data_IF_435281666227
#
_entry.id   IF_435281666227
#
_cell.length_a   1.000
_cell.length_b   1.000
_cell.length_c   1.000
_cell.angle_alpha   90.00
_cell.angle_beta   90.00
_cell.angle_gamma   90.00
#
_symmetry.space_group_name_H-M   'P 1'
#
loop_
_entity.id
_entity.type
_entity.pdbx_description
1 polymer ?
#
# COMPACT_ATOMS: atom_id res chain seq x y z
N UNK A 1 37.83 41.47 6.20
CA UNK A 1 37.41 42.36 4.53
C UNK A 1 36.79 40.87 3.61
N UNK A 2 36.01 41.29 3.21
CA UNK A 2 35.16 39.71 2.39
C UNK A 2 36.44 39.54 1.26
N UNK A 3 36.53 37.90 0.61
CA UNK A 3 37.33 37.49 -0.26
C UNK A 3 35.73 37.35 -0.87
N UNK A 4 35.38 37.93 -2.00
CA UNK A 4 34.29 37.84 -2.78
C UNK A 4 34.84 36.72 -4.27
N UNK A 5 34.57 35.21 -4.50
CA UNK A 5 35.15 34.59 -5.21
C UNK A 5 34.42 35.53 -6.42
N UNK A 6 35.00 35.56 -7.08
CA UNK A 6 34.68 36.43 -8.70
C UNK A 6 34.40 34.59 -10.05
N UNK A 7 33.14 34.08 -9.43
CA UNK A 7 32.79 33.32 -10.49
C UNK A 7 32.87 33.57 -11.72
N UNK A 8 33.72 34.05 -12.74
CA UNK A 8 33.63 33.89 -13.68
C UNK A 8 33.32 32.88 -14.88
N UNK A 9 32.05 32.78 -15.24
CA UNK A 9 31.58 32.18 -15.97
C UNK A 9 31.82 32.55 -17.45
N UNK A 10 32.23 31.83 -18.99
CA UNK A 10 31.93 32.57 -20.21
C UNK A 10 30.45 33.10 -20.58
N UNK A 11 30.67 33.97 -21.06
CA UNK A 11 29.39 35.04 -21.31
C UNK A 11 28.38 34.24 -22.25
N UNK A 12 28.71 33.32 -22.80
CA UNK A 12 27.47 32.17 -23.05
C UNK A 12 27.13 31.63 -22.16
N UNK A 13 27.41 30.90 -20.84
CA UNK A 13 26.77 30.35 -19.84
C UNK A 13 25.51 31.59 -18.89
N UNK A 14 26.41 32.60 -19.33
CA UNK A 14 25.39 33.82 -18.08
C UNK A 14 24.43 34.22 -19.39
N UNK A 15 24.08 34.27 -20.63
CA UNK A 15 23.28 34.80 -21.63
C UNK A 15 22.36 33.32 -21.48
N UNK A 16 22.55 32.40 -20.94
CA UNK A 16 21.49 31.04 -21.13
C UNK A 16 21.13 30.41 -20.06
N UNK A 17 21.67 30.79 -18.56
CA UNK A 17 21.14 31.11 -17.46
C UNK A 17 20.10 32.19 -17.12
N UNK A 18 20.17 33.40 -17.50
CA UNK A 18 19.49 34.48 -17.67
C UNK A 18 18.23 33.84 -18.33
N UNK A 19 18.55 33.50 -19.90
CA UNK A 19 17.48 33.44 -20.90
C UNK A 19 16.86 31.93 -20.04
N UNK A 20 17.35 31.07 -19.31
CA UNK A 20 16.53 30.21 -18.55
C UNK A 20 15.43 30.75 -17.41
N UNK A 21 16.02 31.23 -17.14
CA UNK A 21 15.29 32.72 -15.68
C UNK A 21 14.26 33.43 -16.26
N UNK A 22 14.41 33.97 -17.51
CA UNK A 22 13.23 34.84 -18.13
C UNK A 22 11.88 33.89 -18.37
N UNK A 23 12.98 32.69 -19.03
CA UNK A 23 11.77 31.81 -19.98
C UNK A 23 11.10 30.94 -18.66
N UNK A 24 11.83 31.01 -17.23
CA UNK A 24 11.34 30.20 -15.58
C UNK A 24 10.10 31.34 -15.27
N UNK A 25 10.41 32.52 -15.46
CA UNK A 25 9.23 33.85 -15.19
C UNK A 25 8.10 33.68 -16.17
N UNK A 26 8.37 33.82 -17.22
CA UNK A 26 7.04 34.07 -18.37
C UNK A 26 6.28 32.54 -18.39
N UNK A 27 7.13 31.34 -17.93
CA UNK A 27 6.12 29.64 -17.65
C UNK A 27 5.59 30.26 -16.05
N UNK A 28 5.39 30.77 -15.31
CA UNK A 28 5.23 30.65 -13.91
C UNK A 28 4.25 32.23 -13.89
N UNK A 29 4.19 33.08 -14.89
CA UNK A 29 3.05 33.80 -14.80
C UNK A 29 2.48 33.60 -16.08
N UNK A 30 2.96 33.12 -17.63
CA UNK A 30 1.81 32.43 -18.41
C UNK A 30 1.20 30.85 -18.17
N UNK A 31 0.78 30.20 -16.99
CA UNK A 31 0.46 29.21 -16.55
C UNK A 31 -0.53 30.01 -15.48
N UNK A 32 -1.28 31.36 -15.13
CA UNK A 32 -2.17 31.44 -14.61
C UNK A 32 -3.52 31.08 -15.70
N UNK A 33 -3.36 30.23 -16.00
CA UNK A 33 -5.15 28.91 -16.65
C UNK A 33 -5.65 29.58 -15.20
N UNK A 34 -6.97 30.17 -15.54
CA UNK A 34 -8.02 29.98 -14.55
C UNK A 34 -8.00 28.76 -13.73
N UNK A 35 -7.78 28.13 -13.09
CA UNK A 35 -7.87 26.90 -12.64
C UNK A 35 -9.12 27.19 -12.01
N UNK A 36 -10.21 26.20 -12.45
CA UNK A 36 -11.39 26.10 -11.26
C UNK A 36 -11.01 26.32 -10.03
N UNK A 37 -11.63 27.17 -8.94
CA UNK A 37 -11.09 26.96 -7.52
C UNK A 37 -11.07 25.45 -6.93
N UNK A 38 -10.78 24.55 -6.96
CA UNK A 38 -10.83 22.80 -7.05
C UNK A 38 -11.06 22.66 -5.23
N UNK A 39 -11.55 23.67 -4.87
CA UNK A 39 -12.25 23.88 -3.29
C UNK A 39 -13.12 24.95 -3.24
N UNK A 40 -14.22 24.28 -2.89
CA UNK A 40 -15.35 25.48 -2.93
C UNK A 40 -15.06 26.04 -1.16
N UNK A 41 -14.89 26.85 -1.45
CA UNK A 41 -14.04 28.08 -0.09
C UNK A 41 -15.16 28.70 0.28
N UNK A 42 -15.48 28.41 1.25
CA UNK A 42 -16.50 29.51 2.06
C UNK A 42 -16.52 30.69 2.01
N UNK A 43 -16.88 32.04 1.68
CA UNK A 43 -17.00 32.92 1.97
C UNK A 43 -15.99 33.69 0.70
N UNK A 44 -15.82 32.70 -0.39
CA UNK A 44 -15.08 33.63 -1.53
C UNK A 44 -15.58 34.29 -1.79
N UNK A 45 -16.79 34.70 -1.62
CA UNK A 45 -17.70 35.61 -2.32
C UNK A 45 -18.54 36.74 -1.08
N UNK A 46 -17.59 37.59 -0.80
CA UNK A 46 -18.40 38.61 0.35
C UNK A 46 -20.06 38.96 0.00
N UNK A 47 -20.48 38.52 -1.40
CA UNK A 47 -21.79 38.83 -1.44
C UNK A 47 -22.59 37.55 -1.14
N UNK A 48 -22.02 36.81 -1.08
CA UNK A 48 -23.19 35.39 -0.95
C UNK A 48 -23.25 34.95 0.56
N UNK A 49 -24.21 36.35 1.18
CA UNK A 49 -24.50 36.04 2.34
C UNK A 49 -25.49 35.00 2.64
N UNK A 50 -26.37 34.09 1.90
CA UNK A 50 -26.94 32.97 2.03
C UNK A 50 -26.01 31.48 1.92
N UNK A 51 -24.77 32.05 1.33
CA UNK A 51 -23.77 31.01 1.48
C UNK A 51 -24.22 29.45 -0.18
N UNK A 52 -25.54 30.25 -1.04
CA UNK A 52 -26.23 29.16 -1.92
C UNK A 52 -25.41 28.87 -2.82
N UNK A 53 -24.22 29.75 -3.56
CA UNK A 53 -23.30 29.65 -4.70
C UNK A 53 -22.23 28.57 -4.17
N UNK A 54 -21.63 28.49 -2.84
CA UNK A 54 -20.74 27.49 -2.39
C UNK A 54 -21.59 26.40 -2.21
N UNK A 55 -22.41 26.01 -1.78
CA UNK A 55 -23.67 24.72 -1.73
C UNK A 55 -23.41 24.19 -3.08
N UNK A 56 -23.93 24.84 -4.41
CA UNK A 56 -24.17 24.80 -5.56
C UNK A 56 -22.55 23.62 -6.07
N UNK A 57 -22.18 24.95 -5.87
CA UNK A 57 -20.63 24.39 -6.49
C UNK A 57 -20.40 23.27 -5.83
N UNK A 58 -20.67 22.89 -4.22
CA UNK A 58 -20.18 21.75 -4.09
C UNK A 58 -20.80 20.30 -4.82
N UNK A 59 -22.45 20.89 -4.52
CA UNK A 59 -23.35 19.71 -5.57
C UNK A 59 -22.88 19.62 -6.80
N UNK A 60 -22.72 20.64 -7.61
CA UNK A 60 -22.49 20.20 -8.70
C UNK A 60 -21.23 19.56 -9.56
N UNK A 61 -19.82 20.40 -8.10
CA UNK A 61 -18.47 19.65 -8.58
C UNK A 61 -17.88 18.38 -7.28
N UNK A 62 -18.83 18.41 -6.39
CA UNK A 62 -18.26 17.49 -5.27
C UNK A 62 -17.75 15.82 -6.26
N UNK A 63 -17.91 14.97 -6.89
CA UNK A 63 -17.28 14.33 -7.62
C UNK A 63 -16.22 14.63 -7.76
N UNK A 64 -15.76 15.98 -8.80
CA UNK A 64 -14.71 16.07 -9.53
C UNK A 64 -13.45 16.79 -8.20
N UNK A 65 -14.05 17.22 -7.07
CA UNK A 65 -13.33 17.35 -5.86
C UNK A 65 -12.77 16.95 -4.91
N UNK A 66 -14.09 15.45 -5.47
CA UNK A 66 -13.18 14.18 -4.45
C UNK A 66 -12.41 13.15 -5.20
N UNK A 67 -12.36 13.05 -7.24
CA UNK A 67 -11.53 12.76 -7.79
C UNK A 67 -10.13 13.72 -7.83
N UNK A 68 -10.32 14.51 -7.69
CA UNK A 68 -9.30 15.77 -7.37
C UNK A 68 -8.26 15.65 -6.17
N UNK A 69 -8.75 15.36 -5.36
CA UNK A 69 -8.78 15.20 -3.93
C UNK A 69 -7.64 13.38 -4.06
N UNK A 70 -8.32 12.67 -4.72
CA UNK A 70 -7.82 11.42 -4.71
C UNK A 70 -6.86 11.46 -5.76
N UNK A 71 -7.10 12.35 -6.80
CA UNK A 71 -5.45 12.16 -7.69
C UNK A 71 -4.60 13.11 -7.17
N UNK A 72 -4.24 13.00 -6.18
CA UNK A 72 -2.55 13.19 -5.69
C UNK A 72 -1.77 11.81 -6.34
N UNK A 73 -0.58 11.99 -6.79
CA UNK A 73 0.33 11.17 -7.59
C UNK A 73 0.82 10.15 -7.14
N UNK A 74 0.06 9.08 -7.79
CA UNK A 74 0.26 7.71 -7.38
C UNK A 74 1.83 7.55 -7.73
N UNK A 75 2.91 7.64 -7.15
CA UNK A 75 4.07 7.17 -6.97
C UNK A 75 4.28 6.19 -8.20
N UNK A 76 3.55 5.54 -8.64
CA UNK A 76 3.44 4.41 -10.02
C UNK A 76 3.45 5.27 -11.31
N UNK A 77 3.50 6.85 -11.93
CA UNK A 77 3.04 7.11 -13.03
C UNK A 77 4.99 8.49 -12.71
N UNK A 78 5.59 7.91 -11.73
CA UNK A 78 7.19 8.37 -12.31
C UNK A 78 8.12 7.22 -12.43
N UNK A 79 8.69 7.79 -13.36
CA UNK A 79 10.03 6.98 -14.18
C UNK A 79 10.64 6.37 -12.87
N UNK A 80 11.06 4.69 -13.44
CA UNK A 80 11.42 4.29 -12.13
C UNK A 80 11.04 3.74 -11.03
N UNK A 81 9.59 4.17 -10.82
CA UNK A 81 8.24 3.46 -9.88
C UNK A 81 7.33 2.83 -11.11
N UNK A 82 7.39 3.28 -12.42
CA UNK A 82 6.36 2.70 -13.83
C UNK A 82 7.05 1.23 -13.55
N UNK A 83 5.83 0.69 -13.97
CA UNK A 83 5.70 -0.01 -15.12
C UNK A 83 5.49 0.66 -16.16
N UNK A 84 6.26 0.21 -17.66
CA UNK A 84 6.04 0.68 -18.98
C UNK A 84 4.26 1.12 -19.95
N UNK A 85 3.57 0.48 -18.68
CA UNK A 85 2.15 0.72 -18.91
C UNK A 85 1.64 1.62 -18.21
N UNK A 86 0.28 2.24 -18.82
CA UNK A 86 -0.44 3.51 -17.92
C UNK A 86 -0.83 2.72 -16.75
N UNK A 87 -0.55 3.69 -15.43
CA UNK A 87 -1.04 3.60 -14.04
C UNK A 87 -2.56 2.52 -13.19
N UNK A 88 -3.24 2.49 -14.29
CA UNK A 88 -4.50 1.98 -14.28
C UNK A 88 -4.40 0.63 -14.13
N UNK A 89 -4.09 -0.16 -14.69
CA UNK A 89 -4.44 -1.54 -14.41
C UNK A 89 -3.87 -1.83 -13.03
N UNK A 90 -2.80 -1.55 -12.26
CA UNK A 90 -2.21 -1.82 -11.00
C UNK A 90 -3.12 -0.84 -10.34
N UNK A 91 -3.65 0.22 -10.81
CA UNK A 91 -4.16 0.53 -9.57
C UNK A 91 -5.71 -0.04 -9.20
N UNK A 92 -6.25 -0.79 -10.19
CA UNK A 92 -7.39 -1.63 -10.01
C UNK A 92 -7.52 -3.02 -9.87
N UNK A 93 -5.63 -3.79 -9.96
CA UNK A 93 -6.00 -5.04 -9.43
C UNK A 93 -5.99 -5.64 -8.41
N UNK A 94 -6.06 -4.97 -7.57
CA UNK A 94 -6.95 -4.95 -5.93
C UNK A 94 -8.19 -5.09 -5.72
N UNK A 95 -9.47 -5.26 -6.67
CA UNK A 95 -10.58 -5.41 -6.52
C UNK A 95 -10.80 -6.55 -6.96
N UNK A 96 -10.01 -7.36 -8.26
CA UNK A 96 -10.43 -8.30 -8.62
C UNK A 96 -9.63 -9.28 -8.26
N UNK A 97 -8.66 -9.35 -7.52
CA UNK A 97 -8.03 -10.17 -6.75
C UNK A 97 -8.60 -10.50 -5.35
N UNK A 98 -9.32 -9.08 -4.72
CA UNK A 98 -10.18 -9.53 -2.91
C UNK A 98 -11.13 -10.47 -3.54
N UNK A 99 -12.21 -9.98 -4.74
CA UNK A 99 -13.21 -11.03 -5.11
C UNK A 99 -12.88 -12.74 -5.02
N UNK A 100 -11.34 -12.67 -5.74
CA UNK A 100 -11.01 -13.84 -5.95
C UNK A 100 -10.38 -14.56 -4.72
N UNK A 101 -9.98 -14.01 -3.36
CA UNK A 101 -10.13 -14.21 -2.17
C UNK A 101 -10.72 -14.78 -1.89
N UNK A 102 -12.07 -13.98 -1.96
CA UNK A 102 -13.11 -14.22 -1.16
C UNK A 102 -13.86 -15.48 -1.84
N UNK A 103 -13.47 -15.67 -3.36
CA UNK A 103 -14.15 -17.33 -3.32
C UNK A 103 -13.57 -18.55 -3.18
N UNK A 104 -12.26 -18.17 -2.28
CA UNK A 104 -11.39 -19.35 -2.35
C UNK A 104 -11.25 -19.35 -0.45
N UNK A 105 -12.05 -18.38 0.05
CA UNK A 105 -11.01 -18.02 1.68
C UNK A 105 -11.36 -19.61 2.37
N UNK A 106 -12.36 -20.09 2.14
CA UNK A 106 -12.55 -21.52 3.04
C UNK A 106 -11.44 -22.49 2.58
N UNK A 107 -10.94 -22.18 1.58
CA UNK A 107 -9.50 -23.13 1.52
C UNK A 107 -8.38 -22.69 2.33
N UNK A 108 -8.34 -21.36 2.35
CA UNK A 108 -6.93 -20.13 2.67
C UNK A 108 -6.60 -20.13 4.00
N UNK A 109 -7.94 -20.26 4.82
CA UNK A 109 -7.87 -20.16 6.42
C UNK A 109 -7.10 -20.70 7.41
N UNK A 110 -7.36 -22.55 6.40
CA UNK A 110 -6.05 -23.20 7.25
C UNK A 110 -4.49 -22.84 7.27
N UNK A 111 -4.29 -22.66 5.88
CA UNK A 111 -3.17 -22.44 5.56
C UNK A 111 -2.30 -20.87 5.95
N UNK A 112 -3.76 -19.79 6.27
CA UNK A 112 -3.02 -18.46 7.09
C UNK A 112 -2.83 -18.60 8.38
N UNK A 113 -3.19 -19.68 8.76
CA UNK A 113 -3.54 -20.25 10.42
C UNK A 113 -2.00 -20.97 10.82
N UNK A 114 -1.67 -21.55 9.50
CA UNK A 114 -0.57 -22.14 10.26
C UNK A 114 1.02 -21.62 9.57
N UNK A 115 0.56 -20.39 8.92
CA UNK A 115 1.83 -19.68 9.13
C UNK A 115 1.74 -18.66 10.16
N UNK A 116 0.23 -18.03 10.60
CA UNK A 116 0.82 -17.25 11.69
C UNK A 116 0.59 -18.48 12.91
N UNK A 117 0.91 -19.26 13.41
CA UNK A 117 0.82 -20.34 14.11
C UNK A 117 2.66 -20.35 14.11
N UNK A 118 3.44 -20.46 13.03
CA UNK A 118 4.74 -20.49 12.61
C UNK A 118 5.29 -19.28 12.86
N UNK A 119 4.82 -18.04 12.40
CA UNK A 119 5.12 -16.91 12.78
C UNK A 119 5.58 -16.42 14.41
N UNK A 120 4.24 -16.79 14.76
CA UNK A 120 4.32 -16.64 16.39
C UNK A 120 5.77 -17.11 16.69
N UNK A 121 5.58 -18.57 16.95
CA UNK A 121 6.33 -19.37 17.49
C UNK A 121 8.00 -19.02 17.19
N UNK A 122 8.28 -18.31 16.16
CA UNK A 122 9.36 -18.07 15.62
C UNK A 122 10.04 -16.36 16.70
N UNK A 123 8.90 -15.42 16.69
CA UNK A 123 9.29 -14.31 17.07
C UNK A 123 8.92 -14.07 19.00
N UNK A 124 8.29 -14.88 19.03
CA UNK A 124 7.61 -15.14 20.70
C UNK A 124 8.57 -16.53 21.39
N UNK A 125 9.15 -17.17 20.65
CA UNK A 125 10.00 -18.15 20.73
C UNK A 125 9.54 -19.04 21.45
N UNK A 126 9.96 -20.25 22.11
CA UNK A 126 9.15 -21.68 22.98
C UNK A 126 9.63 -21.18 24.48
N UNK A 127 10.51 -20.15 25.18
CA UNK A 127 10.69 -19.78 26.26
C UNK A 127 9.66 -19.45 27.05
N UNK A 128 9.06 -20.26 28.31
CA UNK A 128 7.88 -19.76 29.37
C UNK A 128 8.08 -18.79 29.90
N UNK A 129 9.23 -18.20 30.11
CA UNK A 129 9.66 -17.17 31.01
C UNK A 129 9.24 -15.63 30.58
N UNK A 130 9.01 -15.47 31.31
CA UNK A 130 8.34 -13.90 30.55
C UNK A 130 9.60 -12.25 29.61
N UNK A 131 8.97 -12.45 28.94
CA UNK A 131 9.59 -11.31 28.38
C UNK A 131 9.40 -10.41 27.25
N UNK A 132 9.47 -9.35 26.99
CA UNK A 132 9.21 -8.24 25.89
C UNK A 132 9.48 -8.70 24.66
N UNK A 133 8.29 -8.66 23.61
CA UNK A 133 8.25 -8.18 22.26
C UNK A 133 7.45 -6.87 21.54
N UNK A 134 8.11 -6.50 20.51
CA UNK A 134 7.66 -5.63 19.96
C UNK A 134 6.22 -6.00 18.73
N UNK A 135 5.40 -5.56 19.26
CA UNK A 135 4.33 -5.56 18.80
C UNK A 135 3.92 -5.30 16.83
N UNK A 136 4.80 -4.25 17.28
CA UNK A 136 4.84 -3.15 15.79
C UNK A 136 5.51 -4.22 14.78
N UNK A 137 7.03 -4.85 15.23
CA UNK A 137 7.36 -5.99 14.12
C UNK A 137 6.82 -7.25 14.45
N UNK A 138 5.85 -7.75 14.92
CA UNK A 138 5.47 -9.14 15.35
C UNK A 138 4.40 -8.74 13.90
N UNK A 139 3.57 -7.75 14.01
CA UNK A 139 2.31 -8.06 13.17
C UNK A 139 2.93 -7.34 11.99
N UNK A 140 3.64 -6.63 11.68
CA UNK A 140 3.94 -6.73 10.34
C UNK A 140 4.77 -7.80 10.15
N UNK A 141 5.45 -8.03 10.52
CA UNK A 141 6.07 -10.08 9.68
C UNK A 141 4.70 -11.16 9.99
N UNK A 142 4.52 -11.02 10.94
CA UNK A 142 2.93 -12.06 10.58
C UNK A 142 2.25 -11.46 9.58
N UNK A 143 1.65 -10.16 9.05
CA UNK A 143 1.05 -10.15 7.84
C UNK A 143 2.23 -10.29 6.94
N UNK A 144 3.33 -9.69 6.70
CA UNK A 144 3.60 -10.36 5.66
C UNK A 144 3.82 -11.63 5.26
N UNK A 145 3.99 -12.44 6.56
CA UNK A 145 4.24 -13.86 6.24
C UNK A 145 2.64 -14.65 5.71
N UNK A 146 1.92 -14.40 6.44
CA UNK A 146 0.83 -14.50 6.02
C UNK A 146 -0.23 -14.10 4.30
N UNK A 147 0.18 -13.00 4.13
CA UNK A 147 -0.11 -12.10 3.01
C UNK A 147 0.57 -13.02 1.41
N UNK A 148 2.32 -13.38 1.71
CA UNK A 148 2.95 -13.43 0.75
C UNK A 148 2.38 -15.47 0.36
N UNK A 149 2.10 -15.80 1.98
CA UNK A 149 1.35 -17.26 1.50
C UNK A 149 0.09 -17.61 1.06
N UNK A 150 -0.66 -16.19 0.75
CA UNK A 150 -1.91 -16.46 0.40
C UNK A 150 -1.63 -15.70 -1.35
N UNK A 151 -0.91 -15.09 -1.26
CA UNK A 151 -0.77 -14.14 -2.73
C UNK A 151 0.40 -15.12 -3.58
N UNK A 152 1.35 -16.01 -3.46
CA UNK A 152 2.72 -16.00 -4.31
C UNK A 152 2.51 -17.87 -3.92
N UNK A 153 2.43 -17.91 -2.51
CA UNK A 153 2.71 -19.53 -2.29
C UNK A 153 3.75 -19.90 -1.09
N UNK A 154 3.38 -21.36 -0.60
CA UNK A 154 4.45 -21.64 0.03
C UNK A 154 5.94 -21.61 0.66
N UNK A 155 6.72 -21.49 -1.50
CA UNK A 155 7.90 -21.33 -1.60
C UNK A 155 8.71 -20.36 -0.94
N UNK A 156 7.69 -18.92 -0.83
CA UNK A 156 8.41 -17.42 -0.50
C UNK A 156 7.61 -17.30 0.36
N UNK A 157 6.88 -17.56 1.03
CA UNK A 157 6.00 -17.26 2.04
C UNK A 157 7.30 -16.83 3.39
N UNK A 158 8.06 -17.79 3.81
CA UNK A 158 8.70 -17.86 4.60
C UNK A 158 10.27 -17.51 3.97
N UNK A 159 10.71 -16.60 2.93
CA UNK A 159 11.95 -16.67 2.20
C UNK A 159 12.26 -15.18 3.02
N UNK A 160 13.32 -15.17 3.87
CA UNK A 160 13.99 -13.97 4.86
C UNK A 160 14.01 -12.65 3.32
N UNK A 161 14.59 -13.00 2.38
CA UNK A 161 14.66 -12.11 1.25
C UNK A 161 13.10 -11.13 1.17
N UNK A 162 12.71 -11.53 0.65
CA UNK A 162 11.15 -11.72 0.19
C UNK A 162 10.40 -11.05 1.54
N UNK A 163 10.64 -11.36 2.29
CA UNK A 163 9.98 -11.05 3.94
C UNK A 163 10.58 -9.72 4.48
N UNK A 164 12.07 -9.25 4.25
CA UNK A 164 12.13 -8.05 4.11
C UNK A 164 11.98 -7.03 3.00
N UNK A 165 11.93 -7.62 2.01
CA UNK A 165 11.46 -6.85 0.42
C UNK A 165 9.78 -5.81 1.05
N UNK A 166 9.29 -7.37 1.69
CA UNK A 166 7.48 -6.64 1.98
C UNK A 166 7.05 -5.96 2.78
N UNK A 167 8.02 -6.42 3.70
CA UNK A 167 7.76 -5.42 5.13
C UNK A 167 8.35 -3.64 4.41
N UNK A 168 10.17 -3.70 4.08
CA UNK A 168 10.15 -2.33 4.16
C UNK A 168 9.93 -2.11 2.41
N UNK A 169 8.94 -2.24 1.94
CA UNK A 169 8.64 -1.87 0.31
C UNK A 169 7.48 -1.39 0.98
N UNK A 170 6.48 -1.83 2.09
CA UNK A 170 4.78 -1.57 2.02
C UNK A 170 5.42 0.25 3.07
N UNK A 171 6.43 -0.01 4.07
CA UNK A 171 6.68 1.11 4.96
C UNK A 171 7.52 2.08 4.09
N UNK A 172 8.50 1.87 3.04
CA UNK A 172 8.88 3.13 2.35
C UNK A 172 8.29 3.79 1.37
N UNK A 173 7.54 3.42 0.71
CA UNK A 173 6.81 3.00 -0.16
C UNK A 173 5.74 4.51 0.39
N UNK A 174 5.32 4.56 1.36
CA UNK A 174 4.85 5.72 2.07
C UNK A 174 5.11 7.17 2.66
N UNK A 175 6.45 6.45 2.73
CA UNK A 175 7.49 7.59 3.15
C UNK A 175 7.44 8.19 1.84
N UNK A 176 8.19 8.18 0.89
CA UNK A 176 8.61 8.17 -0.85
C UNK A 176 7.39 9.11 -1.27
N UNK A 177 5.85 8.39 -0.98
CA UNK A 177 4.88 9.24 -1.99
C UNK A 177 4.74 10.41 -0.85
N UNK A 178 4.82 10.31 0.55
CA UNK A 178 4.74 11.60 1.56
C UNK A 178 6.04 12.46 0.87
N UNK A 179 7.07 12.21 0.69
CA UNK A 179 8.54 12.98 0.48
C UNK A 179 8.48 13.73 -0.58
N UNK A 180 7.80 12.89 -1.87
CA UNK A 180 7.17 13.75 -3.00
C UNK A 180 6.01 14.92 -3.02
N UNK A 181 5.37 14.29 -2.00
CA UNK A 181 3.99 15.40 -1.55
C UNK A 181 4.29 16.57 -1.36
N UNK A 182 5.98 16.64 -0.63
CA UNK A 182 6.38 17.57 0.24
C UNK A 182 6.30 19.01 -0.79
N UNK A 183 6.51 18.03 -2.05
CA UNK A 183 7.05 19.15 -3.52
C UNK A 183 5.85 19.79 -4.40
N UNK A 184 6.25 20.61 -5.20
CA UNK A 184 5.31 21.34 -6.26
C UNK A 184 4.90 20.01 -6.80
N UNK A 185 3.45 19.70 -7.67
CA UNK A 185 3.62 18.45 -8.51
C UNK A 185 4.47 18.78 -9.42
N UNK A 186 4.80 19.87 -10.35
CA UNK A 186 5.53 20.35 -11.51
C UNK A 186 6.88 19.59 -11.16
N UNK A 187 7.91 19.50 -10.00
CA UNK A 187 8.92 18.94 -9.91
C UNK A 187 8.94 17.60 -9.54
N UNK A 188 8.01 16.80 -9.48
CA UNK A 188 7.51 15.85 -8.62
C UNK A 188 8.70 14.77 -9.94
N UNK A 189 8.81 14.83 -11.35
CA UNK A 189 9.39 14.13 -12.18
C UNK A 189 10.90 13.49 -12.10
N UNK A 190 11.51 14.86 -11.41
CA UNK A 190 12.60 15.73 -11.52
C UNK A 190 12.54 14.64 -9.93
N UNK A 191 12.39 15.68 -8.53
CA UNK A 191 12.74 15.24 -7.33
C UNK A 191 12.92 13.87 -6.97
N UNK A 192 12.26 12.77 -6.95
CA UNK A 192 11.61 11.90 -7.02
C UNK A 192 13.29 11.18 -7.26
N UNK A 193 14.27 11.70 -8.34
CA UNK A 193 15.34 10.90 -8.78
C UNK A 193 16.54 11.22 -7.34
N UNK A 194 16.31 12.43 -6.80
CA UNK A 194 16.83 12.45 -5.55
C UNK A 194 16.94 12.17 -4.13
N UNK A 195 15.36 12.19 -4.25
CA UNK A 195 15.39 11.97 -2.84
C UNK A 195 16.14 10.31 -2.55
N UNK A 196 16.88 10.55 -1.17
CA UNK A 196 17.27 8.92 -0.82
C UNK A 196 16.27 7.86 -0.76
N UNK A 197 15.10 8.04 -0.04
CA UNK A 197 13.69 6.80 -0.11
C UNK A 197 13.11 6.20 -1.14
N UNK A 198 13.19 7.51 -2.57
CA UNK A 198 13.13 7.19 -3.64
C UNK A 198 14.42 5.99 -4.38
N UNK A 199 15.20 6.04 -3.69
CA UNK A 199 16.23 5.06 -4.59
C UNK A 199 16.18 4.10 -4.00
N UNK A 200 16.09 3.80 -2.22
CA UNK A 200 15.36 2.71 -1.40
C UNK A 200 14.08 2.12 -1.97
N UNK A 201 13.11 2.63 -2.41
CA UNK A 201 11.81 1.95 -3.07
C UNK A 201 12.59 1.21 -4.45
N UNK A 202 13.18 2.39 -5.05
CA UNK A 202 13.81 1.46 -6.81
C UNK A 202 14.81 0.56 -6.59
N UNK A 203 15.30 0.04 -5.11
CA UNK A 203 16.32 -1.09 -4.75
C UNK A 203 15.61 -2.31 -4.60
N UNK A 204 14.53 -1.72 -3.67
CA UNK A 204 13.54 -3.00 -3.49
C UNK A 204 12.38 -3.38 -4.78
N UNK A 205 11.97 -2.56 -5.40
CA UNK A 205 11.74 -2.91 -6.56
C UNK A 205 12.80 -3.91 -7.56
N UNK A 206 13.53 -3.86 -7.68
CA UNK A 206 15.01 -4.60 -8.17
C UNK A 206 15.34 -5.99 -7.65
N UNK A 207 15.41 -5.92 -6.36
CA UNK A 207 15.20 -7.33 -5.42
C UNK A 207 14.09 -8.37 -5.72
N UNK A 208 13.09 -7.80 -5.62
CA UNK A 208 11.56 -8.43 -5.91
C UNK A 208 11.67 -8.91 -7.31
N UNK A 209 12.00 -8.13 -7.94
CA UNK A 209 12.12 -8.81 -9.31
C UNK A 209 12.93 -9.73 -9.48
N UNK A 210 14.31 -9.85 -9.09
CA UNK A 210 15.16 -11.21 -8.84
C UNK A 210 14.76 -12.25 -8.32
N UNK A 211 13.55 -12.00 -7.67
CA UNK A 211 13.11 -13.42 -6.47
C UNK A 211 11.23 -13.62 -7.86
N UNK A 212 10.57 -12.76 -7.39
CA UNK A 212 9.57 -13.04 -8.58
C UNK A 212 9.17 -13.90 -9.83
N UNK A 213 10.81 -12.94 -10.35
CA UNK A 213 9.98 -13.58 -12.22
C UNK A 213 10.17 -14.52 -12.33
N UNK A 214 11.59 -15.18 -12.05
CA UNK A 214 11.69 -16.62 -12.03
C UNK A 214 10.61 -17.51 -11.84
N UNK A 215 10.00 -17.12 -10.53
CA UNK A 215 8.43 -17.75 -9.98
C UNK A 215 7.12 -17.96 -10.47
N UNK A 216 6.75 -16.43 -11.04
CA UNK A 216 6.30 -16.55 -12.51
C UNK A 216 6.14 -16.44 -13.41
N UNK A 217 7.33 -16.44 -14.41
CA UNK A 217 7.49 -17.69 -15.64
C UNK A 217 7.46 -19.05 -15.18
N UNK A 218 8.24 -19.86 -14.23
CA UNK A 218 7.76 -21.00 -13.86
C UNK A 218 6.73 -21.99 -13.84
N UNK A 219 5.32 -20.37 -12.81
CA UNK A 219 4.07 -21.08 -12.87
C UNK A 219 3.16 -20.68 -14.08
N UNK A 220 3.68 -19.92 -14.80
CA UNK A 220 3.42 -20.05 -16.60
C UNK A 220 3.24 -21.03 -17.24
N UNK A 221 4.93 -21.34 -16.93
CA UNK A 221 4.70 -22.74 -17.90
C UNK A 221 4.52 -23.91 -17.44
N UNK A 222 4.42 -24.17 -16.01
CA UNK A 222 3.13 -25.01 -15.41
C UNK A 222 1.91 -24.95 -16.07
N UNK A 223 1.49 -24.52 -16.21
CA UNK A 223 -0.01 -23.91 -16.34
C UNK A 223 0.13 -24.39 -17.81
N UNK A 224 1.04 -23.69 -18.78
CA UNK A 224 0.81 -24.29 -20.13
C UNK A 224 1.40 -25.83 -20.30
N UNK A 225 1.84 -26.62 -19.60
CA UNK A 225 2.07 -28.31 -19.28
C UNK A 225 0.76 -28.59 -18.75
N UNK A 226 -0.21 -27.87 -18.48
CA UNK A 226 -0.91 -28.49 -17.70
C UNK A 226 -0.91 -29.18 -16.32
N UNK A 227 0.41 -28.52 -15.73
CA UNK A 227 1.38 -29.43 -14.58
C UNK A 227 -0.13 -28.58 -13.31
N UNK A 228 -0.33 -29.50 -12.46
CA UNK A 228 -1.19 -29.21 -11.77
C UNK A 228 -0.33 -28.22 -10.64
N UNK A 229 -0.68 -26.89 -9.52
CA UNK A 229 0.28 -25.67 -9.28
C UNK A 229 -0.45 -26.66 -7.54
N UNK A 230 0.76 -26.90 -6.63
CA UNK A 230 0.64 -26.64 -5.08
C UNK A 230 -0.22 -25.69 -4.79
N UNK A 231 -0.21 -25.15 -4.83
CA UNK A 231 -1.19 -23.56 -4.87
C UNK A 231 -2.06 -23.33 -4.75
N UNK A 232 -3.39 -23.29 -3.41
CA UNK A 232 -4.23 -23.30 -3.97
C UNK A 232 -5.28 -22.20 -4.16
N UNK A 233 -4.50 -20.95 -4.36
CA UNK A 233 -4.48 -19.89 -4.99
C UNK A 233 -3.33 -19.07 -5.61
N UNK A 234 -3.51 -18.80 -6.79
CA UNK A 234 -2.44 -17.60 -7.14
C UNK A 234 -3.10 -16.65 -7.50
N UNK A 235 -2.42 -15.32 -7.24
CA UNK A 235 -2.48 -14.33 -7.74
C UNK A 235 -2.15 -13.75 -8.90
N UNK A 236 -1.09 -14.29 -9.74
CA UNK A 236 -0.57 -14.32 -10.76
C UNK A 236 -1.87 -14.97 -11.73
N UNK A 237 -2.62 -15.59 -11.61
CA UNK A 237 -3.56 -16.63 -12.55
C UNK A 237 -4.68 -15.27 -12.39
N UNK A 238 -4.90 -14.33 -11.29
CA UNK A 238 -6.25 -14.16 -11.61
C UNK A 238 -5.86 -12.49 -11.64
N UNK A 239 -4.30 -11.77 -11.81
CA UNK A 239 -3.76 -10.60 -12.43
C UNK A 239 -3.85 -11.00 -14.16
N UNK A 240 -3.24 -12.48 -14.69
CA UNK A 240 -3.26 -12.82 -16.13
C UNK A 240 -4.32 -12.64 -16.46
N UNK A 241 -5.73 -13.28 -16.08
CA UNK A 241 -7.03 -13.47 -16.81
C UNK A 241 -7.85 -12.34 -16.61
N UNK A 242 -7.16 -11.01 -15.35
CA UNK A 242 -7.68 -9.88 -15.38
C UNK A 242 -6.99 -8.83 -16.53
N UNK A 243 -5.93 -9.35 -16.83
CA UNK A 243 -5.12 -8.32 -17.99
C UNK A 243 -5.82 -8.92 -19.15
N UNK A 244 -6.14 -9.82 -19.15
CA UNK A 244 -6.68 -10.50 -20.80
C UNK A 244 -5.84 -9.94 -21.85
N UNK A 245 -4.31 -10.35 -22.00
CA UNK A 245 -3.35 -10.12 -22.71
C UNK A 245 -2.93 -8.51 -22.62
N UNK A 246 -3.26 -7.81 -22.37
CA UNK A 246 -3.22 -6.40 -21.78
C UNK A 246 -1.27 -6.66 -20.96
N UNK A 247 -0.49 -6.25 -21.91
CA UNK A 247 0.63 -5.94 -21.09
C UNK A 247 1.01 -5.37 -19.71
N UNK A 248 1.34 -6.33 -18.69
CA UNK A 248 1.32 -5.44 -17.24
C UNK A 248 3.12 -6.14 -16.74
N UNK A 249 3.51 -5.40 -15.85
CA UNK A 249 4.61 -5.93 -14.66
C UNK A 249 4.06 -6.48 -14.04
N UNK A 250 4.31 -8.00 -14.02
CA UNK A 250 3.71 -9.06 -12.39
C UNK A 250 4.26 -8.49 -11.23
N UNK A 251 5.40 -8.54 -11.20
CA UNK A 251 6.74 -7.94 -9.79
C UNK A 251 5.84 -6.53 -9.38
N UNK A 252 5.99 -5.63 -10.08
CA UNK A 252 4.54 -4.27 -9.68
C UNK A 252 3.54 -4.59 -9.45
N UNK A 253 2.87 -5.66 -9.78
CA UNK A 253 1.09 -5.88 -9.45
C UNK A 253 1.28 -6.71 -8.28
N UNK A 254 2.30 -7.53 -7.98
CA UNK A 254 2.49 -8.05 -6.58
C UNK A 254 2.40 -7.12 -5.59
N UNK A 255 3.61 -6.60 -5.92
CA UNK A 255 4.17 -5.55 -4.67
C UNK A 255 3.49 -4.72 -4.08
N UNK A 256 2.38 -4.28 -5.09
CA UNK A 256 1.30 -3.70 -4.48
C UNK A 256 0.25 -4.12 -4.03
N UNK A 257 -0.22 -5.29 -4.29
CA UNK A 257 -1.34 -6.22 -3.35
C UNK A 257 -0.56 -6.14 -2.24
N UNK A 258 0.82 -6.54 -1.86
CA UNK A 258 1.65 -6.97 -1.28
C UNK A 258 1.98 -5.92 0.26
N UNK A 259 2.33 -4.52 -0.42
CA UNK A 259 2.17 -3.16 0.28
C UNK A 259 1.00 -2.67 0.74
N UNK A 260 -0.12 -3.00 -0.17
CA UNK A 260 -1.80 -2.43 0.29
C UNK A 260 -1.95 -3.44 1.64
N UNK A 261 -2.35 -4.49 1.60
CA UNK A 261 -2.57 -5.60 2.04
C UNK A 261 -1.62 -5.35 3.63
N UNK A 262 -0.06 -5.15 3.31
CA UNK A 262 0.40 -5.48 5.20
C UNK A 262 0.25 -4.11 5.43
N UNK A 263 0.08 -3.07 5.35
CA UNK A 263 -0.18 -1.80 5.82
C UNK A 263 -1.24 -1.08 6.60
N UNK A 264 -2.60 -1.92 6.02
CA UNK A 264 -3.87 -1.59 6.63
C UNK A 264 -4.19 -2.83 7.21
N UNK A 265 -3.93 -4.11 7.12
CA UNK A 265 -4.24 -5.08 7.90
C UNK A 265 -3.61 -4.85 9.75
N UNK A 266 -1.87 -4.47 9.06
CA UNK A 266 -1.15 -4.98 10.37
C UNK A 266 -1.52 -3.21 11.25
N UNK A 267 -1.69 -2.32 10.68
CA UNK A 267 -2.62 -1.32 11.52
C UNK A 267 -3.96 -1.50 12.35
N UNK A 268 -4.55 -2.23 11.65
CA UNK A 268 -6.00 -2.92 11.99
C UNK A 268 -5.73 -3.89 13.56
N UNK A 269 -4.85 -4.79 12.96
CA UNK A 269 -4.49 -6.05 13.77
C UNK A 269 -3.88 -5.21 15.10
N UNK A 270 -2.82 -4.32 15.19
CA UNK A 270 -2.42 -2.97 16.44
C UNK A 270 -3.46 -2.53 17.06
N UNK A 271 -4.29 -2.12 16.39
CA UNK A 271 -5.23 -1.09 17.07
C UNK A 271 -6.25 -2.41 17.89
N UNK A 272 -6.74 -3.39 17.20
CA UNK A 272 -7.29 -4.29 18.01
C UNK A 272 -6.42 -4.70 19.44
N UNK A 273 -5.14 -4.81 19.12
CA UNK A 273 -4.51 -5.77 20.51
C UNK A 273 -4.65 -4.47 21.63
N UNK A 274 -4.32 -3.27 20.86
CA UNK A 274 -4.57 -2.10 21.84
C UNK A 274 -5.98 -1.84 22.68
N UNK A 275 -6.73 -2.14 21.49
CA UNK A 275 -8.32 -2.07 22.35
C UNK A 275 -8.76 -3.04 23.49
N UNK A 276 -8.08 -4.54 22.82
CA UNK A 276 -8.37 -5.38 23.89
C UNK A 276 -7.45 -5.21 25.18
N UNK A 277 -6.14 -4.98 25.45
CA UNK A 277 -5.33 -4.49 26.29
C UNK A 277 -5.73 -3.06 27.27
N UNK A 278 -6.70 -1.96 26.64
CA UNK A 278 -7.17 -1.21 27.21
C UNK A 278 -8.65 -1.84 28.46
N UNK A 279 -9.34 -3.06 27.61
CA UNK A 279 -10.31 -3.57 27.95
C UNK A 279 -10.42 -4.98 28.22
N UNK A 280 -9.21 -4.64 29.36
CA UNK A 280 -8.86 -6.53 29.80
C UNK A 280 -10.27 -7.29 30.52
N UNK A 281 -11.31 -6.92 30.70
CA UNK A 281 -12.60 -7.33 31.25
C UNK A 281 -12.87 -8.29 29.47
N UNK A 282 -12.87 -7.79 28.89
CA UNK A 282 -13.04 -8.50 27.56
C UNK A 282 -12.09 -10.23 27.28
N UNK A 283 -11.05 -10.04 27.73
CA UNK A 283 -10.47 -11.49 27.81
C UNK A 283 -10.85 -12.17 28.11
N UNK A 284 -11.46 -12.73 28.93
CA UNK A 284 -12.02 -13.98 29.91
C UNK A 284 -13.29 -14.61 28.61
N UNK A 285 -14.28 -13.73 28.25
CA UNK A 285 -15.24 -13.89 26.78
C UNK A 285 -14.64 -13.90 25.78
N UNK A 286 -13.63 -13.28 25.26
CA UNK A 286 -12.56 -13.56 24.08
C UNK A 286 -12.13 -15.15 23.81
N UNK A 287 -11.76 -15.64 25.15
CA UNK A 287 -11.02 -16.77 24.90
C UNK A 287 -11.71 -17.68 25.07
N UNK A 288 -12.84 -18.14 25.53
CA UNK A 288 -13.74 -18.57 25.68
C UNK A 288 -14.62 -19.07 24.57
N UNK A 289 -15.12 -17.98 23.80
CA UNK A 289 -15.40 -17.76 22.35
C UNK A 289 -14.66 -18.36 21.14
N UNK A 290 -12.92 -18.17 21.47
CA UNK A 290 -12.35 -18.91 20.75
C UNK A 290 -11.84 -20.07 20.69
N UNK A 291 -11.79 -20.78 21.98
CA UNK A 291 -11.83 -21.97 22.40
C UNK A 291 -12.71 -22.90 22.03
N UNK A 292 -14.17 -22.25 22.30
CA UNK A 292 -15.31 -23.08 21.83
C UNK A 292 -15.50 -23.15 20.30
N UNK A 293 -15.16 -22.05 19.38
CA UNK A 293 -15.20 -22.02 17.82
C UNK A 293 -13.56 -22.73 17.27
N UNK A 294 -13.32 -23.47 18.13
CA UNK A 294 -11.76 -24.30 17.60
C UNK A 294 -11.93 -25.12 17.76
N UNK A 295 -12.93 -26.11 19.08
CA UNK A 295 -13.12 -27.12 19.69
C UNK A 295 -12.99 -28.31 18.05
N UNK A 296 -12.10 -29.25 18.32
CA UNK A 296 -11.67 -30.35 17.21
C UNK A 296 -11.09 -30.08 15.95
N UNK A 297 -11.18 -29.05 15.35
CA UNK A 297 -10.80 -29.00 14.46
C UNK A 297 -9.46 -28.08 13.95
N UNK A 298 -9.36 -27.06 14.71
CA UNK A 298 -8.48 -26.04 14.63
C UNK A 298 -8.78 -24.80 14.34
N UNK A 299 -8.43 -24.00 13.62
CA UNK A 299 -8.85 -22.56 12.98
C UNK A 299 -9.34 -22.92 11.68
N UNK A 300 -10.75 -23.34 11.15
CA UNK A 300 -11.01 -23.44 10.22
C UNK A 300 -12.47 -22.34 9.88
N UNK A 301 -12.55 -22.26 8.17
CA UNK A 301 -13.67 -21.03 7.87
C UNK A 301 -14.92 -21.18 8.42
N UNK A 302 -15.28 -22.47 9.25
CA UNK A 302 -16.24 -22.30 10.14
C UNK A 302 -16.31 -21.88 11.73
N UNK A 303 -15.10 -22.29 11.73
CA UNK A 303 -14.80 -21.35 13.19
C UNK A 303 -14.63 -19.88 13.17
N UNK A 304 -14.61 -19.19 11.81
CA UNK A 304 -14.66 -18.20 12.02
C UNK A 304 -15.89 -17.21 11.88
N UNK A 305 -17.20 -18.36 11.55
CA UNK A 305 -18.20 -17.79 11.70
C UNK A 305 -19.05 -17.55 13.07
N UNK A 306 -18.04 -18.74 13.96
CA UNK A 306 -18.74 -18.89 15.13
C UNK A 306 -18.12 -17.86 16.60
N UNK A 307 -16.98 -16.74 15.95
CA UNK A 307 -16.61 -15.83 16.47
C UNK A 307 -17.47 -14.18 16.46
N UNK A 308 -18.58 -14.47 17.16
CA UNK A 308 -19.06 -12.82 16.79
C UNK A 308 -18.71 -12.10 17.87
N UNK A 309 -17.81 -11.95 18.76
CA UNK A 309 -17.33 -10.76 20.11
C UNK A 309 -15.81 -10.72 19.16
N UNK A 310 -15.77 -10.97 18.58
CA UNK A 310 -14.42 -11.13 18.00
C UNK A 310 -14.19 -10.06 16.62
N UNK A 311 -15.68 -10.08 15.60
CA UNK A 311 -15.71 -9.51 14.77
C UNK A 311 -16.22 -8.44 14.98
N UNK A 312 -17.25 -8.00 16.41
CA UNK A 312 -17.80 -7.19 17.18
C UNK A 312 -16.54 -6.26 17.68
N UNK A 313 -15.79 -6.94 18.15
CA UNK A 313 -14.50 -5.39 18.66
C UNK A 313 -13.44 -5.39 17.51
N UNK A 314 -13.19 -5.93 16.22
CA UNK A 314 -12.74 -5.89 14.96
C UNK A 314 -13.44 -4.51 14.74
N UNK A 315 -15.12 -5.11 14.42
CA UNK A 315 -15.88 -3.52 13.56
C UNK A 315 -16.06 -1.94 14.36
N UNK A 316 -16.20 -2.62 15.95
CA UNK A 316 -16.07 -1.45 16.98
C UNK A 316 -14.83 -0.34 16.91
N UNK A 317 -13.30 -1.00 17.00
CA UNK A 317 -12.33 -0.84 16.49
C UNK A 317 -12.05 0.12 15.35
N UNK A 318 -12.49 -0.17 13.99
CA UNK A 318 -12.52 0.60 12.92
C UNK A 318 -13.78 1.82 13.32
N UNK A 319 -14.47 1.71 13.62
CA UNK A 319 -15.94 2.62 14.20
C UNK A 319 -14.95 3.88 14.56
N UNK A 320 -13.94 3.56 15.84
CA UNK A 320 -13.30 4.16 16.44
C UNK A 320 -12.31 4.75 16.17
N UNK A 321 -11.60 4.16 15.17
CA UNK A 321 -10.47 4.22 14.52
C UNK A 321 -10.09 3.83 13.51
N UNK A 322 -11.11 4.68 12.35
CA UNK A 322 -11.11 3.87 10.84
C UNK A 322 -9.68 4.24 10.15
N UNK A 323 -9.46 3.42 8.96
CA UNK A 323 -8.16 3.10 8.40
C UNK A 323 -7.67 4.44 8.06
N UNK A 324 -6.68 5.08 8.36
CA UNK A 324 -6.10 6.58 7.98
C UNK A 324 -6.38 6.43 6.35
N UNK A 325 -7.05 7.05 5.45
CA UNK A 325 -7.09 7.56 4.29
C UNK A 325 -5.80 7.88 4.11
N UNK A 326 -4.81 7.37 3.01
CA UNK A 326 -3.43 7.75 3.41
C UNK A 326 -3.93 9.07 2.16
N UNK A 327 -3.11 9.79 2.96
CA UNK A 327 -3.42 11.51 1.55
C UNK A 327 -2.79 11.24 0.45
#
# INVERSE_FOLDING_TARGET
>A
MEQYIKLSFPSAVTECIFGLLIIGTFVMFGSRKNTPKLVPTLNDHEWDIFRRKAKKNWEESAESILRAGLQKVALVELLGFETWVPGGFHNHVSTPVVHALNRNITRLVQPMSEEAAHCLKVQWTDNPAWHSVSIHDTVLRLVAQITSRLFIGQEICRDPEWQDIAKDFSTKRVIAIQAIHAWPSLIHPVIHWFLPVCHDVRKLIRRAKSILLPIFELERCNRKSGRESNNVFSTLSFIDEYANGRPYDPTMAQLRLTGVSIHSTSDLVKKVIARICEHSELIPALRAEIISAAENCGLQHSSLLKMPLMESIMKETQRLEPPALSP
#
